data_IF_069814313793
#
_entry.id   IF_069814313793
#
_cell.length_a   1.000
_cell.length_b   1.000
_cell.length_c   1.000
_cell.angle_alpha   90.00
_cell.angle_beta   90.00
_cell.angle_gamma   90.00
#
_symmetry.space_group_name_H-M   'P 1'
#
loop_
_entity.id
_entity.type
_entity.pdbx_description
1 polymer ?
#
# COMPACT_ATOMS: atom_id res chain seq x y z
N UNK A 1 22.78 11.29 -6.51
CA UNK A 1 21.87 11.03 -8.41
C UNK A 1 20.05 11.39 -7.52
N UNK A 2 19.09 11.72 -7.84
CA UNK A 2 17.82 10.79 -7.44
C UNK A 2 17.22 10.17 -8.40
N UNK A 3 16.48 8.71 -8.08
CA UNK A 3 15.86 7.60 -8.57
C UNK A 3 14.19 7.52 -8.36
N UNK A 4 13.71 7.01 -9.35
CA UNK A 4 12.31 6.78 -8.88
C UNK A 4 12.42 5.01 -8.45
N UNK A 5 11.94 5.05 -7.57
CA UNK A 5 11.54 3.29 -6.90
C UNK A 5 10.10 2.90 -6.42
N UNK A 6 10.45 1.86 -6.23
CA UNK A 6 8.53 1.42 -5.76
C UNK A 6 8.95 0.24 -4.49
N UNK A 7 8.72 0.89 -3.19
CA UNK A 7 8.97 0.47 -1.96
C UNK A 7 7.39 -0.39 -1.67
N UNK A 8 7.64 -1.79 -1.50
CA UNK A 8 6.64 -2.08 -0.25
C UNK A 8 6.83 -2.50 1.36
N UNK A 9 6.36 -2.20 1.84
CA UNK A 9 5.32 -2.17 3.01
C UNK A 9 7.18 -1.48 3.82
N UNK A 10 7.73 -1.96 4.48
CA UNK A 10 8.49 -1.60 5.88
C UNK A 10 8.38 0.28 5.84
N UNK A 11 7.07 0.05 5.98
CA UNK A 11 6.22 1.64 6.67
C UNK A 11 7.06 2.85 6.14
N UNK A 12 6.95 2.59 5.00
CA UNK A 12 7.27 3.81 3.81
C UNK A 12 6.31 4.46 3.48
N UNK A 13 5.19 4.30 4.04
CA UNK A 13 4.03 5.72 3.94
C UNK A 13 4.62 6.33 5.05
N UNK A 14 5.24 6.18 6.33
CA UNK A 14 5.70 6.92 7.57
C UNK A 14 6.94 7.48 7.12
N UNK A 15 7.86 6.54 6.48
CA UNK A 15 9.32 7.03 6.60
C UNK A 15 9.34 8.10 5.59
N UNK A 16 8.30 8.05 4.20
CA UNK A 16 8.79 8.83 3.51
C UNK A 16 7.46 10.42 3.75
N UNK A 17 6.73 10.35 4.47
CA UNK A 17 5.72 11.09 4.42
C UNK A 17 5.52 12.24 4.63
N UNK A 18 6.92 13.21 4.82
CA UNK A 18 6.93 14.31 4.44
C UNK A 18 8.18 14.66 3.17
N UNK A 19 7.91 13.55 2.11
CA UNK A 19 8.65 13.50 0.84
C UNK A 19 7.73 14.07 -0.03
N UNK A 20 7.61 15.45 -0.72
CA UNK A 20 6.94 15.33 -2.16
C UNK A 20 7.46 14.37 -3.40
N UNK A 21 6.28 14.41 -4.03
CA UNK A 21 6.76 12.86 -5.04
C UNK A 21 6.06 11.39 -4.54
N UNK A 22 5.52 11.69 -3.55
CA UNK A 22 5.73 10.39 -3.38
C UNK A 22 4.00 9.59 -3.40
N UNK A 23 3.75 8.47 -3.52
CA UNK A 23 2.50 7.50 -3.72
C UNK A 23 1.93 7.02 -3.33
N UNK A 24 1.53 7.09 -2.16
CA UNK A 24 0.98 6.16 -0.24
C UNK A 24 -0.24 5.36 -1.18
N UNK A 25 0.63 3.92 -1.45
CA UNK A 25 -1.02 2.73 -1.49
C UNK A 25 -1.27 2.27 -0.80
N UNK A 26 -2.22 1.41 -0.52
CA UNK A 26 -2.73 0.47 0.08
C UNK A 26 -3.59 -0.39 -0.66
N UNK A 27 -3.37 -1.17 -0.41
CA UNK A 27 -3.97 -2.50 -1.20
C UNK A 27 -4.72 -3.82 -0.01
N UNK A 28 -5.60 -4.35 -0.36
CA UNK A 28 -6.71 -4.99 0.69
C UNK A 28 -7.56 -5.60 -0.50
N UNK A 29 -7.93 -6.71 0.52
CA UNK A 29 -9.38 -7.60 -0.08
C UNK A 29 -10.22 -8.21 1.08
N UNK A 30 -11.19 -9.38 0.71
CA UNK A 30 -11.77 -9.90 1.66
C UNK A 30 -10.63 -11.15 1.82
N UNK A 31 -11.19 -11.77 3.38
CA UNK A 31 -10.20 -12.53 3.50
C UNK A 31 -10.17 -14.15 2.80
N UNK A 32 -11.37 -14.41 2.18
CA UNK A 32 -11.52 -15.86 1.51
C UNK A 32 -11.01 -15.68 0.39
N UNK A 33 -10.52 -14.21 -0.52
CA UNK A 33 -10.39 -14.00 -1.95
C UNK A 33 -8.47 -13.79 -1.50
N UNK A 34 -7.94 -13.58 -0.63
CA UNK A 34 -6.72 -13.54 0.22
C UNK A 34 -6.36 -15.00 0.31
N UNK A 35 -6.95 -15.83 0.68
CA UNK A 35 -7.05 -17.22 1.10
C UNK A 35 -6.50 -18.11 -0.55
N UNK A 36 -7.37 -18.05 -1.30
CA UNK A 36 -7.18 -18.20 -2.56
C UNK A 36 -6.27 -17.93 -3.54
N UNK A 37 -5.42 -16.44 -3.21
CA UNK A 37 -4.78 -15.89 -3.72
C UNK A 37 -3.63 -16.80 -3.18
N UNK A 38 -3.07 -16.99 -1.82
CA UNK A 38 -1.96 -17.65 -1.25
C UNK A 38 -2.46 -19.09 -1.65
N UNK A 39 -3.52 -20.04 -1.65
CA UNK A 39 -3.46 -21.65 -1.78
C UNK A 39 -2.57 -21.35 -3.76
N UNK A 40 -3.22 -20.44 -4.30
CA UNK A 40 -2.35 -20.49 -6.16
C UNK A 40 -1.07 -20.23 -5.86
N UNK A 41 -0.73 -19.07 -5.06
CA UNK A 41 1.12 -18.83 -5.37
C UNK A 41 1.94 -19.35 -4.45
N UNK A 42 1.53 -20.14 -3.56
CA UNK A 42 2.62 -20.42 -2.58
C UNK A 42 2.29 -22.43 -2.56
N UNK A 43 1.41 -22.64 -3.33
CA UNK A 43 0.65 -23.94 -2.95
C UNK A 43 0.55 -24.64 -1.65
N UNK A 44 -0.17 -23.84 -1.18
CA UNK A 44 -0.44 -24.29 0.34
C UNK A 44 -2.02 -25.17 -0.14
N UNK A 45 -1.78 -26.27 0.80
CA UNK A 45 -3.02 -27.35 0.57
C UNK A 45 -4.27 -26.97 1.93
N UNK A 46 -5.19 -26.69 1.77
CA UNK A 46 -6.29 -26.65 2.89
C UNK A 46 -6.13 -24.79 3.39
N UNK A 47 -7.42 -24.30 3.64
CA UNK A 47 -7.93 -22.71 3.71
C UNK A 47 -7.19 -22.56 5.02
N UNK A 48 -7.32 -23.18 5.88
CA UNK A 48 -6.64 -22.62 7.71
C UNK A 48 -5.43 -22.82 7.74
N UNK A 49 -4.78 -23.34 6.53
CA UNK A 49 -2.89 -22.91 6.46
C UNK A 49 -2.95 -21.34 6.02
N UNK A 50 -3.32 -21.18 4.92
CA UNK A 50 -3.33 -20.35 4.38
C UNK A 50 -3.70 -18.73 5.22
N UNK A 51 -5.09 -19.39 5.97
CA UNK A 51 -5.45 -18.30 6.99
C UNK A 51 -4.64 -18.09 8.11
N UNK A 52 -3.83 -19.00 8.26
CA UNK A 52 -2.73 -18.46 9.55
C UNK A 52 -1.54 -18.19 9.16
N UNK A 53 -1.17 -18.42 7.65
CA UNK A 53 -0.16 -17.15 7.21
C UNK A 53 -0.45 -15.49 6.80
N UNK A 54 -1.47 -15.73 6.71
CA UNK A 54 -2.64 -14.13 6.29
C UNK A 54 -2.38 -13.40 8.11
N UNK A 55 -2.92 -14.10 9.07
CA UNK A 55 -3.19 -13.67 10.14
C UNK A 55 -1.73 -13.17 10.67
N UNK A 56 -0.51 -14.04 10.67
CA UNK A 56 0.65 -14.05 11.47
C UNK A 56 1.45 -12.83 10.56
N UNK A 57 1.25 -13.05 9.23
CA UNK A 57 1.71 -11.39 7.96
C UNK A 57 1.51 -10.12 8.29
N UNK A 58 -0.59 -10.36 8.77
CA UNK A 58 -0.94 -9.02 9.28
C UNK A 58 -0.52 -8.62 10.38
N UNK A 59 -0.76 -9.49 11.34
CA UNK A 59 -0.21 -9.43 12.85
C UNK A 59 1.16 -8.62 12.81
N UNK A 60 2.48 -9.14 12.44
CA UNK A 60 3.27 -8.86 12.33
C UNK A 60 3.79 -7.18 11.74
N UNK A 61 2.90 -7.20 10.31
CA UNK A 61 3.17 -5.31 9.88
C UNK A 61 2.09 -4.41 11.09
N UNK A 62 0.78 -4.82 11.54
CA UNK A 62 0.15 -4.52 12.38
C UNK A 62 0.87 -3.75 13.35
N UNK A 63 1.77 -4.81 14.66
CA UNK A 63 2.73 -4.89 15.09
C UNK A 63 3.88 -3.86 15.15
N UNK A 64 4.93 -3.92 14.16
CA UNK A 64 5.69 -3.36 13.35
C UNK A 64 5.41 -2.07 13.14
N UNK A 65 4.14 -1.51 12.61
CA UNK A 65 3.82 -0.12 12.01
C UNK A 65 2.94 0.57 13.52
N UNK A 66 2.54 -0.24 14.37
CA UNK A 66 1.81 0.35 15.84
C UNK A 66 3.03 0.96 16.66
N UNK A 67 4.17 -0.07 16.35
CA UNK A 67 5.53 0.23 17.60
C UNK A 67 6.14 1.23 16.86
N UNK A 68 6.44 1.43 15.81
CA UNK A 68 7.35 2.24 14.80
C UNK A 68 6.43 4.00 15.29
N UNK A 69 4.95 3.82 15.04
CA UNK A 69 4.29 5.25 14.73
C UNK A 69 3.65 5.48 15.57
N UNK A 70 2.83 4.16 16.41
CA UNK A 70 1.70 4.31 16.99
C UNK A 70 0.16 4.44 16.37
N UNK A 71 0.59 4.22 15.12
CA UNK A 71 -0.85 4.49 13.71
C UNK A 71 -1.39 2.68 13.75
N UNK A 72 -2.51 2.95 13.14
CA UNK A 72 -2.98 1.39 12.45
C UNK A 72 -2.47 1.52 11.00
N UNK A 73 -1.98 0.28 10.89
CA UNK A 73 -1.32 -0.18 9.81
C UNK A 73 -2.41 -0.07 8.72
N UNK A 74 -3.78 -0.48 9.17
CA UNK A 74 -4.78 -0.46 7.92
C UNK A 74 -5.39 0.78 8.41
N UNK A 75 -5.21 1.75 8.64
CA UNK A 75 -5.85 3.56 8.22
C UNK A 75 -6.18 3.81 7.33
N UNK A 76 -7.37 3.91 6.35
CA UNK A 76 -7.23 4.82 4.78
C UNK A 76 -6.36 5.67 4.96
N UNK A 77 -6.37 6.85 5.90
CA UNK A 77 -5.86 8.20 6.45
C UNK A 77 -4.32 8.27 5.91
N UNK A 78 -3.89 6.87 6.53
CA UNK A 78 -2.47 6.98 6.01
C UNK A 78 -1.61 6.70 4.84
N UNK A 79 -2.38 6.61 3.39
CA UNK A 79 -2.51 6.25 2.40
C UNK A 79 -3.35 7.38 1.00
N UNK A 80 -2.47 8.07 -0.05
CA UNK A 80 -3.24 8.65 -0.67
C UNK A 80 -4.35 7.67 -1.39
N UNK A 81 -3.91 6.28 -1.23
CA UNK A 81 -5.05 5.93 -2.60
C UNK A 81 -4.84 4.44 -1.96
N UNK A 82 -6.30 4.05 -1.65
CA UNK A 82 -6.61 2.19 -1.31
C UNK A 82 -7.63 1.48 -1.92
N UNK A 83 -6.78 0.45 -2.30
CA UNK A 83 -7.25 -0.69 -3.65
C UNK A 83 -8.39 -1.93 -2.65
N UNK A 84 -9.97 -1.69 -2.87
CA UNK A 84 -10.69 -3.49 -2.91
C UNK A 84 -9.98 -4.19 -3.90
N UNK A 85 -8.86 -5.24 -4.01
CA UNK A 85 -8.98 -5.74 -5.06
C UNK A 85 -9.76 -7.21 -4.69
N UNK A 86 -10.74 -7.25 -3.83
CA UNK A 86 -12.11 -8.06 -4.04
C UNK A 86 -12.96 -7.38 -5.10
N UNK A 87 -12.63 -6.35 -4.67
CA UNK A 87 -13.94 -5.73 -6.18
C UNK A 87 -13.08 -5.02 -7.49
N UNK A 88 -12.26 -4.66 -7.48
CA UNK A 88 -11.68 -4.18 -8.00
C UNK A 88 -10.19 -4.82 -8.82
N UNK A 89 -10.53 -5.62 -10.22
CA UNK A 89 -9.01 -6.35 -10.71
C UNK A 89 -8.13 -5.46 -10.96
N UNK A 90 -6.47 -6.42 -10.46
CA UNK A 90 -5.62 -5.54 -10.98
C UNK A 90 -4.84 -4.92 -11.96
N UNK A 91 -5.59 -4.87 -13.11
CA UNK A 91 -4.76 -4.11 -14.13
C UNK A 91 -5.67 -3.26 -13.74
N UNK A 92 -7.03 -3.01 -13.80
CA UNK A 92 -8.16 -1.58 -13.40
C UNK A 92 -7.12 -0.71 -12.16
N UNK A 93 -6.53 -1.34 -11.23
CA UNK A 93 -5.65 -0.65 -10.44
C UNK A 93 -4.11 -0.46 -10.81
N UNK A 94 -3.35 -0.98 -11.48
CA UNK A 94 -2.53 -0.78 -12.11
C UNK A 94 -2.59 0.56 -13.04
N UNK A 95 -3.71 0.58 -14.00
CA UNK A 95 -4.03 1.70 -15.18
C UNK A 95 -4.42 3.21 -14.29
N UNK A 96 -5.36 3.05 -13.08
CA UNK A 96 -5.17 4.17 -12.14
C UNK A 96 -4.36 4.74 -11.24
N UNK A 97 -3.16 3.60 -11.30
CA UNK A 97 -1.79 4.02 -10.88
C UNK A 97 -1.04 5.12 -11.60
N UNK A 98 -0.88 4.09 -13.11
CA UNK A 98 0.22 5.28 -13.94
C UNK A 98 -0.30 6.34 -14.43
N UNK A 99 -1.88 6.48 -14.65
CA UNK A 99 -2.46 7.57 -14.55
C UNK A 99 -1.95 8.50 -14.03
N UNK A 100 -2.01 8.75 -12.32
CA UNK A 100 -1.80 9.30 -11.04
C UNK A 100 -0.71 9.68 -11.25
N UNK A 101 0.50 8.69 -11.19
CA UNK A 101 1.87 9.03 -11.24
C UNK A 101 2.20 9.79 -12.40
N UNK A 102 1.60 9.69 -13.46
CA UNK A 102 2.70 10.41 -15.09
C UNK A 102 1.41 12.01 -14.82
N UNK A 103 0.72 12.35 -13.77
CA UNK A 103 0.10 13.62 -13.70
C UNK A 103 0.87 13.97 -12.57
N UNK A 104 1.28 13.44 -11.66
CA UNK A 104 1.76 13.77 -10.28
C UNK A 104 3.66 14.10 -10.90
N UNK A 105 4.04 13.53 -11.73
CA UNK A 105 5.26 13.64 -12.41
C UNK A 105 5.22 14.69 -13.01
N UNK A 106 3.83 15.19 -14.23
CA UNK A 106 4.04 16.48 -14.66
C UNK A 106 4.19 17.54 -13.92
N UNK A 107 3.40 17.40 -12.87
CA UNK A 107 3.50 18.71 -12.10
C UNK A 107 4.84 19.02 -11.36
N UNK A 108 5.58 18.32 -10.91
CA UNK A 108 6.89 18.11 -10.50
C UNK A 108 7.65 18.71 -11.59
N UNK A 109 7.66 18.12 -12.71
CA UNK A 109 8.36 19.15 -13.37
C UNK A 109 8.21 20.36 -13.78
N UNK A 110 6.71 20.80 -13.45
CA UNK A 110 5.94 22.12 -13.97
C UNK A 110 6.58 23.05 -12.88
N UNK A 111 7.51 22.40 -11.92
CA UNK A 111 7.77 23.27 -10.39
C UNK A 111 6.40 23.53 -9.62
N UNK A 112 5.66 22.83 -9.70
CA UNK A 112 3.89 22.72 -8.97
C UNK A 112 4.68 21.79 -7.70
N UNK A 113 4.30 22.62 -6.78
CA UNK A 113 4.30 21.23 -5.39
C UNK A 113 2.69 20.21 -5.57
N UNK A 114 3.82 19.40 -4.85
CA UNK A 114 2.71 17.95 -4.54
C UNK A 114 2.64 17.74 -3.46
N UNK A 115 1.54 17.73 -2.82
CA UNK A 115 1.25 17.89 -0.79
C UNK A 115 2.12 16.45 -1.14
N UNK A 116 2.58 16.14 0.77
CA UNK A 116 2.82 15.30 1.36
C UNK A 116 1.69 14.32 2.00
N UNK A 117 2.28 13.49 2.54
CA UNK A 117 1.37 12.77 3.40
C UNK A 117 1.08 13.50 4.42
N UNK A 118 2.11 13.99 5.07
CA UNK A 118 2.35 14.63 6.10
C UNK A 118 0.90 16.02 6.49
N UNK A 119 0.33 16.24 5.01
CA UNK A 119 -0.46 17.15 4.91
C UNK A 119 -1.69 16.87 5.24
N UNK A 120 -2.14 15.48 5.54
CA UNK A 120 -3.06 14.24 5.77
C UNK A 120 -3.29 13.72 7.18
N UNK A 121 -2.45 14.32 7.81
CA UNK A 121 -1.98 13.63 9.17
C UNK A 121 -2.02 14.83 10.16
N UNK A 122 -1.94 15.74 9.70
CA UNK A 122 -2.24 17.06 10.75
C UNK A 122 -3.36 17.01 11.29
#
# INVERSE_FOLDING_TARGET
EKHSAVIVGRGGFWALRDRPGTLNVYVHAPLEMRIQRIQRVWKVSGSDRAREMIKESDRRRATFIRDMTGLHWSDARNYHITFDTGLIDLSSCVSALVRIVDKMTQRLDAGNDVPSLADNLS
#
